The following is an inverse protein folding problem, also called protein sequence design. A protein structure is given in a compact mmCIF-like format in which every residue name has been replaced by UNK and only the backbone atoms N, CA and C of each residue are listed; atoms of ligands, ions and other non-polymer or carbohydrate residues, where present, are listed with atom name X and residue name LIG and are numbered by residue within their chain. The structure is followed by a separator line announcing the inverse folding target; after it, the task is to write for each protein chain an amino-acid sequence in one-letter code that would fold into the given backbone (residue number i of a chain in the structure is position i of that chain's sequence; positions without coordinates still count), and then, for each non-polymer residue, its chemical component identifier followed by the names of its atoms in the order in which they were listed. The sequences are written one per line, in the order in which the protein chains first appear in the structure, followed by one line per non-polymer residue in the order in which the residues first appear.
data_IF_485060910549
#
_entry.id   IF_485060910549
#
_cell.length_a   1.000
_cell.length_b   1.000
_cell.length_c   1.000
_cell.angle_alpha   90.00
_cell.angle_beta   90.00
_cell.angle_gamma   90.00
#
_symmetry.space_group_name_H-M   'P 1'
#
loop_
_entity.id
_entity.type
_entity.pdbx_description
1 polymer ?
#
# COMPACT_ATOMS: atom_id res chain seq x y z
N UNK A 1 22.51 -0.48 -5.17
CA UNK A 1 20.88 -0.91 -5.08
C UNK A 1 20.10 -0.20 -6.41
N UNK A 2 18.99 -1.17 -6.76
CA UNK A 2 18.22 -1.02 -8.03
C UNK A 2 16.88 -1.26 -7.70
N UNK A 3 16.29 -0.43 -7.23
CA UNK A 3 14.86 -0.31 -6.81
C UNK A 3 14.30 0.83 -7.60
N UNK A 4 12.68 0.42 -8.54
CA UNK A 4 12.07 1.27 -9.01
C UNK A 4 10.72 1.34 -8.49
N UNK A 5 10.31 2.41 -8.57
CA UNK A 5 8.92 2.10 -8.10
C UNK A 5 8.55 3.27 -8.90
N UNK A 6 6.96 2.74 -9.47
CA UNK A 6 6.45 3.54 -11.05
C UNK A 6 4.68 3.74 -9.44
N UNK A 7 4.79 5.42 -9.67
CA UNK A 7 3.10 5.79 -9.15
C UNK A 7 2.14 5.90 -10.65
N UNK A 8 1.09 5.41 -10.65
CA UNK A 8 0.49 5.58 -11.58
C UNK A 8 -1.31 6.05 -11.24
N UNK A 9 -1.51 7.41 -11.08
CA UNK A 9 -2.68 8.58 -10.60
C UNK A 9 -3.54 8.63 -11.77
N UNK A 10 -4.71 7.17 -11.93
CA UNK A 10 -5.67 7.26 -12.85
C UNK A 10 -6.62 8.10 -12.99
N UNK A 11 -6.88 8.62 -11.83
CA UNK A 11 -8.09 9.62 -11.64
C UNK A 11 -7.63 11.37 -11.73
N UNK A 12 -6.15 11.32 -11.58
CA UNK A 12 -5.57 12.64 -11.94
C UNK A 12 -5.89 13.45 -10.43
N UNK A 13 -6.22 12.98 -9.46
CA UNK A 13 -6.37 13.23 -8.13
C UNK A 13 -5.06 13.93 -7.45
N UNK A 14 -5.52 14.81 -6.84
CA UNK A 14 -4.63 16.00 -6.41
C UNK A 14 -3.62 14.98 -4.83
N UNK A 15 -3.21 14.38 -4.99
CA UNK A 15 -1.99 13.60 -4.52
C UNK A 15 -0.18 13.95 -4.37
N UNK A 16 0.41 13.91 -3.54
CA UNK A 16 1.45 13.87 -3.74
C UNK A 16 2.62 12.65 -3.98
N UNK A 17 2.93 12.79 -5.22
CA UNK A 17 2.88 11.29 -5.94
C UNK A 17 4.62 10.94 -5.31
N UNK A 18 5.53 11.80 -5.39
CA UNK A 18 6.43 11.44 -4.43
C UNK A 18 6.60 10.93 -3.61
N UNK A 19 5.87 11.95 -2.39
CA UNK A 19 5.70 10.82 -0.75
C UNK A 19 4.97 9.44 -1.08
N UNK A 20 4.09 9.04 -1.85
CA UNK A 20 3.98 7.82 -2.29
C UNK A 20 5.09 6.91 -2.80
N UNK A 21 5.78 7.41 -3.70
CA UNK A 21 6.93 6.47 -4.11
C UNK A 21 8.06 6.67 -2.92
N UNK A 22 8.43 7.64 -2.09
CA UNK A 22 9.00 7.68 -0.75
C UNK A 22 8.58 6.63 0.24
N UNK A 23 7.27 6.33 0.42
CA UNK A 23 7.08 5.39 1.05
C UNK A 23 7.23 4.28 1.19
N UNK A 24 7.16 3.37 0.03
CA UNK A 24 7.20 2.65 -0.86
C UNK A 24 8.95 2.38 -0.60
N UNK A 25 10.15 3.37 -0.82
CA UNK A 25 11.36 2.95 -0.61
C UNK A 25 11.84 3.05 0.59
N UNK A 26 10.98 3.58 1.60
CA UNK A 26 11.54 3.49 2.97
C UNK A 26 11.27 2.64 3.94
N UNK A 27 9.97 1.42 3.28
CA UNK A 27 9.68 -0.18 3.47
C UNK A 27 10.95 -0.82 2.80
N UNK A 28 11.41 -0.65 1.21
CA UNK A 28 12.60 -1.98 0.97
C UNK A 28 13.60 -1.68 1.63
N UNK A 29 13.83 -0.18 1.89
CA UNK A 29 15.21 0.26 3.07
C UNK A 29 15.31 -0.36 4.18
N UNK A 30 13.78 -0.51 5.00
CA UNK A 30 13.85 -0.50 6.01
C UNK A 30 14.03 -2.42 6.35
N UNK A 31 13.22 -3.21 5.01
CA UNK A 31 13.63 -4.75 5.39
C UNK A 31 14.71 -4.57 3.92
N UNK A 32 15.57 -4.38 4.59
CA UNK A 32 16.97 -4.67 3.46
C UNK A 32 16.77 -4.95 2.35
N UNK A 33 16.17 -4.74 1.52
CA UNK A 33 15.54 -5.07 0.08
C UNK A 33 16.29 -3.81 -0.62
N UNK A 34 17.22 -5.02 -1.14
CA UNK A 34 17.87 -4.08 -2.33
C UNK A 34 17.71 -3.60 -3.46
N UNK A 35 16.87 -4.82 -4.08
CA UNK A 35 16.53 -5.10 -5.69
C UNK A 35 15.24 -5.42 -5.78
N UNK A 36 14.63 -4.58 -6.28
CA UNK A 36 12.90 -4.66 -6.92
C UNK A 36 12.34 -4.07 -7.28
N UNK A 37 11.09 -3.77 -7.54
CA UNK A 37 10.06 -3.26 -8.61
C UNK A 37 8.62 -3.39 -7.98
N UNK A 38 7.97 -2.25 -7.95
CA UNK A 38 6.79 -2.05 -7.79
C UNK A 38 6.00 -0.89 -8.11
N UNK A 39 4.81 -1.30 -8.70
CA UNK A 39 4.42 -0.32 -9.32
C UNK A 39 2.68 0.41 -8.20
N UNK A 40 2.42 1.72 -8.22
CA UNK A 40 1.48 2.10 -7.10
C UNK A 40 0.34 2.73 -8.00
N UNK A 41 -0.47 2.38 -7.88
CA UNK A 41 -1.75 2.83 -8.61
C UNK A 41 -2.88 3.03 -8.06
N UNK A 42 -3.08 4.42 -8.34
CA UNK A 42 -4.44 5.18 -7.58
C UNK A 42 -5.72 5.02 -8.78
N UNK A 43 -6.73 4.42 -7.80
CA UNK A 43 -7.93 4.10 -8.83
C UNK A 43 -9.21 4.07 -7.95
N UNK A 44 -10.39 4.70 -8.97
CA UNK A 44 -11.85 4.90 -8.08
C UNK A 44 -12.17 3.89 -7.51
N UNK A 45 -13.35 3.81 -7.02
CA UNK A 45 -14.51 3.00 -6.81
C UNK A 45 -15.16 1.79 -7.31
N UNK A 46 -15.24 2.12 -8.33
CA UNK A 46 -15.63 1.75 -9.62
C UNK A 46 -14.71 0.27 -9.96
N UNK A 47 -13.43 0.71 -10.49
CA UNK A 47 -12.00 0.11 -10.56
C UNK A 47 -11.78 -0.80 -9.48
N UNK A 48 -11.74 -0.29 -8.37
CA UNK A 48 -10.94 -1.29 -7.21
C UNK A 48 -12.47 -2.21 -7.01
N UNK A 49 -13.58 -2.10 -6.60
CA UNK A 49 -14.58 -2.83 -6.63
C UNK A 49 -14.77 -4.15 -7.27
N UNK A 50 -14.38 -3.78 -8.74
CA UNK A 50 -14.50 -4.71 -10.00
C UNK A 50 -13.13 -5.37 -9.85
N UNK A 51 -12.25 -5.14 -9.58
CA UNK A 51 -10.62 -5.94 -9.15
C UNK A 51 -10.75 -6.86 -7.76
N UNK A 52 -11.81 -6.45 -6.87
CA UNK A 52 -11.76 -6.98 -5.65
C UNK A 52 -12.83 -8.13 -6.17
N UNK A 53 -13.71 -7.82 -6.94
CA UNK A 53 -14.47 -9.17 -7.09
C UNK A 53 -13.99 -9.94 -7.90
N UNK A 54 -13.44 -9.69 -9.09
CA UNK A 54 -12.82 -10.88 -9.87
C UNK A 54 -11.76 -12.03 -8.88
N UNK A 55 -10.58 -10.88 -8.26
CA UNK A 55 -9.59 -11.53 -7.26
C UNK A 55 -10.04 -12.36 -6.08
N UNK A 56 -10.90 -11.84 -5.61
CA UNK A 56 -10.84 -11.89 -4.02
C UNK A 56 -12.63 -12.22 -3.74
N UNK A 57 -13.76 -12.74 -4.66
CA UNK A 57 -15.24 -12.64 -4.80
C UNK A 57 -15.68 -11.59 -3.68
N UNK A 58 -15.66 -10.70 -3.93
CA UNK A 58 -15.37 -9.64 -2.85
C UNK A 58 -16.35 -8.42 -3.75
N UNK A 59 -17.70 -7.96 -3.57
CA UNK A 59 -18.41 -6.94 -3.95
C UNK A 59 -18.34 -5.64 -3.79
N UNK A 60 -17.77 -5.31 -3.39
CA UNK A 60 -17.65 -3.81 -2.79
C UNK A 60 -16.02 -3.28 -3.13
N UNK A 61 -16.20 -1.47 -3.11
CA UNK A 61 -14.68 -0.70 -3.33
C UNK A 61 -13.84 -1.09 -1.62
N UNK A 62 -12.42 -1.58 -2.59
CA UNK A 62 -11.70 -1.74 -0.52
C UNK A 62 -10.78 -0.56 -0.87
N UNK A 63 -9.78 -0.47 0.30
CA UNK A 63 -8.65 0.50 0.38
C UNK A 63 -7.19 0.02 -0.53
N UNK A 64 -7.43 -1.44 -0.64
CA UNK A 64 -6.03 -1.26 -1.17
C UNK A 64 -6.04 -3.14 -1.09
N UNK A 65 -5.34 -3.21 -2.66
CA UNK A 65 -5.00 -4.44 -3.12
C UNK A 65 -3.55 -4.67 -3.22
N UNK A 66 -2.65 -5.86 -2.78
CA UNK A 66 -1.28 -5.81 -3.00
C UNK A 66 -1.11 -7.45 -3.51
N UNK A 67 -0.50 -7.58 -4.92
CA UNK A 67 -0.12 -8.59 -5.26
C UNK A 67 1.39 -9.05 -5.29
N UNK A 68 2.13 -9.90 -4.89
CA UNK A 68 3.35 -10.13 -5.00
C UNK A 68 3.87 -11.27 -5.86
N UNK A 69 4.09 -10.71 -6.84
CA UNK A 69 4.67 -11.26 -8.46
C UNK A 69 5.79 -11.93 -8.65
N UNK A 70 6.64 -12.23 -6.90
CA UNK A 70 8.21 -12.59 -7.36
C UNK A 70 7.96 -14.20 -6.27
N UNK A 71 8.85 -14.83 -6.71
CA UNK A 71 9.51 -15.91 -6.26
C UNK A 71 10.55 -16.10 -5.14
N UNK A 72 10.40 -16.72 -3.97
CA UNK A 72 11.35 -16.94 -3.10
C UNK A 72 13.32 -15.90 -2.97
N UNK A 73 13.27 -16.55 -4.47
CA UNK A 73 14.80 -16.37 -4.75
C UNK A 73 14.78 -14.87 -5.81
N UNK A 74 13.87 -14.71 -5.87
CA UNK A 74 13.40 -13.68 -7.51
C UNK A 74 13.51 -12.17 -6.36
N UNK A 75 14.36 -10.83 -6.78
CA UNK A 75 14.36 -9.92 -6.75
C UNK A 75 12.64 -9.88 -6.50
N UNK A 76 12.35 -8.71 -5.63
CA UNK A 76 11.13 -8.34 -5.31
C UNK A 76 10.31 -7.54 -6.15
N UNK A 77 8.95 -7.85 -6.98
CA UNK A 77 8.23 -7.74 -7.48
C UNK A 77 7.06 -7.56 -7.42
N UNK A 78 5.43 -6.85 -7.28
CA UNK A 78 4.44 -6.74 -6.95
C UNK A 78 3.73 -5.64 -7.43
N UNK A 79 2.60 -5.23 -7.73
CA UNK A 79 2.01 -4.19 -7.64
C UNK A 79 0.38 -3.74 -6.29
N UNK A 80 0.71 -2.72 -5.69
CA UNK A 80 -0.19 -2.04 -4.82
C UNK A 80 -1.32 -0.99 -5.53
N UNK A 81 -2.28 -1.73 -5.29
CA UNK A 81 -3.50 -0.33 -5.99
C UNK A 81 -4.07 0.17 -4.43
N UNK A 82 -4.25 1.39 -4.91
CA UNK A 82 -4.64 2.28 -3.48
C UNK A 82 -6.25 2.04 -4.21
N UNK A 83 -7.33 2.50 -3.35
CA UNK A 83 -8.68 3.14 -3.80
C UNK A 83 -8.90 4.21 -3.27
N UNK A 84 -8.92 5.24 -3.67
CA UNK A 84 -9.00 6.65 -3.77
C UNK A 84 -10.31 7.22 -2.46
N UNK A 85 -10.98 6.68 -3.39
CA UNK A 85 -12.24 7.35 -2.59
C UNK A 85 -12.65 6.56 -1.54
N UNK A 86 -12.18 5.46 -1.11
CA UNK A 86 -12.17 4.97 -0.21
C UNK A 86 -11.27 5.28 1.21
N UNK A 87 -9.88 5.31 0.57
CA UNK A 87 -9.30 6.17 1.15
C UNK A 87 -9.18 7.57 2.22
N UNK A 88 -10.45 8.38 1.35
CA UNK A 88 -10.30 9.65 1.79
C UNK A 88 -11.99 9.13 3.07
N UNK A 89 -12.63 8.09 2.71
CA UNK A 89 -13.80 7.66 3.96
C UNK A 89 -12.86 7.45 5.26
N UNK A 90 -11.92 6.61 5.01
CA UNK A 90 -11.22 6.21 6.02
C UNK A 90 -10.61 6.95 7.23
N UNK A 91 -10.05 7.58 6.19
CA UNK A 91 -9.23 9.24 6.51
C UNK A 91 -10.29 10.50 7.63
N UNK A 92 -11.75 10.60 6.63
CA UNK A 92 -12.52 10.91 8.06
C UNK A 92 -12.90 10.30 8.89
N UNK A 93 -13.10 9.06 8.98
CA UNK A 93 -13.63 8.44 9.87
C UNK A 93 -12.19 8.35 10.73
N UNK A 94 -11.65 8.25 10.82
CA UNK A 94 -10.14 8.62 11.94
C UNK A 94 -10.03 10.19 12.17
N UNK A 95 -10.13 10.54 11.42
CA UNK A 95 -10.09 12.00 11.90
C UNK A 95 -8.15 12.23 11.68
N UNK A 96 -8.00 11.70 10.57
CA UNK A 96 -6.28 12.26 9.87
C UNK A 96 -6.35 12.44 8.34
N UNK A 97 -5.46 13.38 8.11
CA UNK A 97 -5.57 13.56 6.54
C UNK A 97 -5.60 12.76 5.77
N UNK A 98 -6.21 12.27 4.39
CA UNK A 98 -6.40 11.75 3.14
C UNK A 98 -4.60 11.49 2.77
N UNK A 99 -3.66 12.38 2.69
CA UNK A 99 -2.46 11.99 2.83
C UNK A 99 -1.97 10.87 3.40
N UNK A 100 -1.98 10.69 4.97
CA UNK A 100 -1.49 10.29 5.89
C UNK A 100 -2.14 9.01 5.45
N UNK A 101 -3.38 8.81 5.63
CA UNK A 101 -4.02 7.64 5.27
C UNK A 101 -3.58 6.68 3.69
N UNK A 102 -3.30 7.41 2.71
CA UNK A 102 -2.56 6.91 1.98
C UNK A 102 -1.00 6.59 1.99
N UNK A 103 -0.24 7.28 2.75
CA UNK A 103 1.11 6.93 3.44
C UNK A 103 0.87 5.47 3.78
N UNK A 104 -0.08 5.41 4.67
CA UNK A 104 -0.52 4.29 5.43
C UNK A 104 -0.73 2.80 4.58
N UNK A 105 -1.34 2.70 3.68
CA UNK A 105 -1.82 2.00 2.75
C UNK A 105 -1.25 1.46 1.67
N UNK A 106 -0.21 2.35 1.05
CA UNK A 106 1.23 2.34 0.45
C UNK A 106 2.14 1.41 1.65
N UNK A 107 2.33 1.89 2.36
CA UNK A 107 3.12 0.67 3.48
C UNK A 107 2.76 -0.37 3.45
N UNK A 108 1.65 -0.56 4.05
CA UNK A 108 0.59 -2.15 3.80
C UNK A 108 0.88 -2.81 2.72
N UNK A 109 0.30 -2.20 1.63
CA UNK A 109 0.24 -3.18 0.93
C UNK A 109 2.22 -3.25 0.21
N UNK A 110 2.94 -2.88 0.35
CA UNK A 110 4.26 -3.04 0.00
C UNK A 110 4.64 -3.67 0.86
N UNK A 111 4.59 -4.03 2.22
CA UNK A 111 4.61 -4.79 3.37
C UNK A 111 4.17 -6.94 2.77
N UNK A 112 2.81 -6.23 2.03
CA UNK A 112 2.46 -7.60 1.54
C UNK A 112 3.08 -7.85 0.66
N UNK A 113 3.56 -7.27 -0.25
CA UNK A 113 4.63 -7.32 -1.73
C UNK A 113 5.83 -8.53 -1.54
N UNK A 114 6.28 -7.57 -0.35
CA UNK A 114 8.00 -8.42 0.02
C UNK A 114 7.12 -9.58 0.81
N UNK A 115 6.17 -10.08 1.65
CA UNK A 115 6.14 -10.71 1.80
C UNK A 115 5.28 -10.87 2.87
N UNK A 116 5.20 -10.00 3.84
CA UNK A 116 3.75 -10.29 5.09
C UNK A 116 2.85 -10.47 5.15
N UNK A 117 2.21 -11.38 5.90
CA UNK A 117 0.99 -11.58 5.88
C UNK A 117 0.27 -11.13 7.63
N UNK A 118 -1.47 -10.88 7.70
CA UNK A 118 -1.78 -10.73 8.86
C UNK A 118 -2.79 -11.61 9.11
N UNK A 119 -3.36 -11.68 9.94
CA UNK A 119 -4.66 -12.36 10.97
C UNK A 119 -6.02 -11.45 10.09
N UNK A 120 -7.15 -12.11 9.78
CA UNK A 120 -8.32 -10.95 9.79
C UNK A 120 -8.56 -11.05 11.14
N UNK A 121 -9.70 -9.61 10.98
CA UNK A 121 -10.77 -9.80 12.07
C UNK A 121 -9.11 -8.84 13.06
N UNK A 122 -9.76 -8.81 14.67
CA UNK A 122 -9.25 -7.78 15.48
C UNK A 122 -7.50 -8.51 15.58
N UNK A 123 -6.79 -9.64 15.47
CA UNK A 123 -5.56 -10.19 15.53
C UNK A 123 -5.15 -9.23 14.66
N UNK A 124 -5.35 -8.45 13.22
CA UNK A 124 -4.52 -7.93 12.61
C UNK A 124 -4.00 -6.27 13.40
N UNK A 125 -4.27 -6.23 14.24
CA UNK A 125 -3.93 -4.54 14.84
C UNK A 125 -3.21 -5.44 16.18
N UNK A 126 -3.04 -6.55 16.02
CA UNK A 126 -1.90 -6.91 17.10
C UNK A 126 -0.52 -7.42 16.68
N UNK A 127 -0.34 -7.69 15.19
CA UNK A 127 0.48 -8.78 14.47
C UNK A 127 1.74 -7.34 13.94
N UNK A 128 3.00 -8.61 14.08
CA UNK A 128 3.95 -7.87 13.73
C UNK A 128 4.10 -6.51 12.32
N UNK A 129 3.25 -7.35 11.30
CA UNK A 129 3.13 -6.23 9.49
C UNK A 129 2.46 -5.16 10.52
N UNK A 130 1.37 -4.65 11.24
CA UNK A 130 0.94 -3.59 11.65
C UNK A 130 1.31 -2.84 12.51
N UNK A 131 2.25 -3.45 13.31
CA UNK A 131 3.47 -2.21 14.16
C UNK A 131 4.49 -2.16 13.30
N UNK A 132 5.13 -2.57 12.47
CA UNK A 132 5.71 -2.06 11.29
C UNK A 132 5.60 -1.03 10.79
N UNK A 133 4.36 -1.47 10.28
CA UNK A 133 3.27 -0.63 9.58
C UNK A 133 3.18 0.56 9.98
N UNK A 134 3.00 0.74 10.77
CA UNK A 134 2.20 2.06 12.00
C UNK A 134 3.89 2.89 12.61
N UNK A 135 5.11 2.31 13.14
CA UNK A 135 6.12 2.78 13.04
C UNK A 135 6.85 2.91 11.69
N UNK A 136 6.65 2.79 10.38
CA UNK A 136 7.68 3.20 9.44
C UNK A 136 6.71 4.71 8.97
N UNK A 137 5.29 4.34 9.17
CA UNK A 137 4.40 5.44 8.71
C UNK A 137 4.86 7.19 10.14
N UNK A 138 4.93 6.41 11.43
CA UNK A 138 5.48 7.80 12.18
C UNK A 138 6.91 8.04 11.71
N UNK A 139 7.85 7.52 10.96
CA UNK A 139 9.19 7.87 10.87
C UNK A 139 9.20 8.63 9.83
N UNK A 140 7.76 8.71 8.67
CA UNK A 140 7.90 9.05 7.78
C UNK A 140 7.12 10.40 7.89
N UNK A 141 5.90 10.55 9.13
CA UNK A 141 5.67 11.83 9.39
C UNK A 141 6.55 13.13 9.94
N UNK A 142 7.26 12.42 10.55
CA UNK A 142 8.43 13.34 11.11
C UNK A 142 9.16 14.09 10.09
N UNK A 143 9.35 13.77 8.61
CA UNK A 143 10.59 14.36 7.70
C UNK A 143 9.32 15.40 6.76
#
# INVERSE_FOLDING_TARGET
MSVEIHVNNLGGWPVQEDRLAQACRTVFVEEEVSEGEVSVTLMGDEAIQAMNLEYFDKDWPTDVIAFSLHGADEPVLGDVYLGYQQARRQADELGISLGEELLRLVIHGTLHVIGYEHPEGDGRFECDMYRKQEALLESLSRT
#
